data_IF_162253629249
#
_entry.id   IF_162253629249
#
_cell.length_a   1.000
_cell.length_b   1.000
_cell.length_c   1.000
_cell.angle_alpha   90.00
_cell.angle_beta   90.00
_cell.angle_gamma   90.00
#
_symmetry.space_group_name_H-M   'P 1'
#
loop_
_entity.id
_entity.type
_entity.pdbx_description
1 polymer ?
#
# COMPACT_ATOMS: atom_id res chain seq x y z
N UNK A 1 -2.53 -26.35 0.16
CA UNK A 1 -1.39 -26.60 -0.97
C UNK A 1 -0.42 -25.24 -0.98
N UNK A 2 1.49 -25.72 -0.26
CA UNK A 2 2.01 -24.31 -0.68
C UNK A 2 2.09 -23.85 -2.24
N UNK A 3 1.79 -22.28 -2.40
CA UNK A 3 2.05 -22.11 -3.77
C UNK A 3 3.51 -22.01 -4.00
N UNK A 4 3.50 -22.70 -4.79
CA UNK A 4 5.23 -22.37 -5.14
C UNK A 4 6.21 -21.18 -5.83
N UNK A 5 5.08 -20.46 -6.13
CA UNK A 5 5.73 -19.09 -6.40
C UNK A 5 5.25 -18.29 -5.18
N UNK A 6 5.05 -18.54 -4.33
CA UNK A 6 5.29 -17.18 -3.02
C UNK A 6 6.61 -18.27 -2.20
N UNK A 7 7.21 -19.92 -2.28
CA UNK A 7 8.16 -20.15 -1.81
C UNK A 7 8.90 -19.79 -2.61
N UNK A 8 9.17 -19.60 -4.01
CA UNK A 8 9.99 -18.80 -4.86
C UNK A 8 10.51 -17.47 -4.39
N UNK A 9 9.23 -17.02 -3.91
CA UNK A 9 9.72 -15.62 -3.89
C UNK A 9 10.39 -14.88 -1.90
N UNK A 10 9.81 -15.84 -1.62
CA UNK A 10 10.03 -16.34 -0.19
C UNK A 10 11.63 -16.66 0.07
N UNK A 11 12.37 -17.32 -0.93
CA UNK A 11 13.51 -17.89 -1.04
C UNK A 11 14.73 -16.95 -1.49
N UNK A 12 13.97 -15.54 -2.88
CA UNK A 12 14.88 -15.28 -3.65
C UNK A 12 14.94 -13.58 -3.18
N UNK A 13 13.40 -12.99 -2.34
CA UNK A 13 13.56 -11.70 -2.52
C UNK A 13 14.04 -11.35 -0.71
N UNK A 14 14.11 -12.16 0.28
CA UNK A 14 14.93 -11.62 1.25
C UNK A 14 16.71 -11.60 0.67
N UNK A 15 17.25 -12.18 0.28
CA UNK A 15 18.64 -11.88 0.05
C UNK A 15 18.83 -10.79 -0.74
N UNK A 16 17.93 -10.37 -2.01
CA UNK A 16 18.03 -9.29 -2.70
C UNK A 16 17.86 -8.49 -1.86
N UNK A 17 17.13 -7.77 -0.90
CA UNK A 17 16.52 -7.02 0.15
C UNK A 17 17.89 -6.84 1.09
N UNK A 18 18.36 -7.84 1.78
CA UNK A 18 19.56 -7.60 2.40
C UNK A 18 21.09 -7.21 1.43
N UNK A 19 20.88 -7.31 0.08
CA UNK A 19 21.95 -7.07 -0.71
C UNK A 19 22.09 -5.11 -0.95
N UNK A 20 20.46 -4.98 -0.82
CA UNK A 20 20.51 -3.46 -0.54
C UNK A 20 20.91 -2.47 0.68
N UNK A 21 21.15 -3.49 1.79
CA UNK A 21 21.36 -3.04 2.77
C UNK A 21 20.24 -2.53 3.66
N UNK A 22 19.22 -2.78 3.22
CA UNK A 22 17.94 -2.14 3.89
C UNK A 22 17.63 -3.41 5.31
N UNK A 23 17.06 -2.45 6.26
CA UNK A 23 16.92 -2.73 7.33
C UNK A 23 15.75 -2.11 8.06
N UNK A 24 14.68 -3.64 8.27
CA UNK A 24 13.42 -3.61 8.62
C UNK A 24 13.88 -3.95 9.92
N UNK A 25 12.53 -2.62 10.90
CA UNK A 25 12.21 -2.67 11.77
C UNK A 25 10.46 -2.94 11.85
N UNK A 26 9.97 -3.60 12.82
CA UNK A 26 8.82 -4.05 13.36
C UNK A 26 8.34 -3.79 14.52
N UNK A 27 6.78 -3.28 14.53
CA UNK A 27 6.21 -2.97 15.92
C UNK A 27 4.66 -3.60 15.70
N UNK A 28 4.54 -3.96 16.85
CA UNK A 28 2.81 -4.35 16.96
C UNK A 28 2.50 -5.43 16.08
N UNK A 29 3.49 -6.67 15.70
CA UNK A 29 3.14 -7.60 14.95
C UNK A 29 2.32 -8.83 15.59
N UNK A 30 2.00 -8.71 17.11
CA UNK A 30 1.01 -9.06 17.45
C UNK A 30 -0.58 -8.95 16.93
N UNK A 31 -0.43 -7.87 16.96
CA UNK A 31 -1.69 -7.28 16.26
C UNK A 31 -2.52 -7.77 15.03
N UNK A 32 -1.35 -8.46 13.92
CA UNK A 32 -1.64 -9.22 12.70
C UNK A 32 -2.20 -10.97 13.74
N UNK A 33 -3.46 -11.27 12.82
CA UNK A 33 -3.83 -12.31 13.56
C UNK A 33 -3.23 -13.79 12.97
N UNK A 34 -2.91 -14.49 13.97
CA UNK A 34 -2.12 -15.65 13.63
C UNK A 34 -3.21 -16.60 12.96
N UNK A 35 -4.45 -16.18 13.00
CA UNK A 35 -5.21 -17.61 12.50
C UNK A 35 -6.84 -16.56 11.63
N UNK A 36 -7.58 -16.77 10.78
CA UNK A 36 -8.40 -16.06 9.85
C UNK A 36 -8.26 -15.28 9.65
N UNK A 37 -9.36 -14.82 9.00
CA UNK A 37 -9.01 -13.52 7.59
C UNK A 37 -9.20 -12.05 8.93
N UNK A 38 -8.13 -10.86 8.01
CA UNK A 38 -8.37 -9.76 8.22
C UNK A 38 -7.88 -8.78 6.98
N UNK A 39 -8.43 -7.89 6.90
CA UNK A 39 -8.15 -6.52 6.04
C UNK A 39 -6.78 -5.97 6.96
N UNK A 40 -5.20 -5.79 6.28
CA UNK A 40 -4.50 -4.87 6.31
C UNK A 40 -5.29 -3.62 5.37
N UNK A 41 -5.17 -2.59 6.26
CA UNK A 41 -4.88 -1.39 5.94
C UNK A 41 -3.85 -0.25 5.89
N UNK A 42 -3.09 -0.26 4.85
CA UNK A 42 -2.14 0.59 5.24
C UNK A 42 -1.69 1.40 3.88
N UNK A 43 -0.71 2.59 4.29
CA UNK A 43 -0.68 3.86 3.95
C UNK A 43 -0.14 3.38 2.35
N UNK A 44 -0.09 4.52 1.54
CA UNK A 44 0.54 4.40 0.14
C UNK A 44 1.34 5.57 -0.29
N UNK A 45 2.82 5.52 0.24
CA UNK A 45 3.85 6.28 0.03
C UNK A 45 4.87 6.17 -1.28
N UNK A 46 4.42 5.02 -1.86
CA UNK A 46 6.06 3.96 -2.37
C UNK A 46 5.16 2.91 -3.62
N UNK A 47 5.86 2.83 -4.63
CA UNK A 47 5.64 1.48 -5.35
C UNK A 47 6.16 0.36 -4.85
N UNK A 48 6.94 0.22 -3.69
CA UNK A 48 7.05 -0.44 -2.97
C UNK A 48 6.46 -0.96 -1.81
N UNK A 49 5.88 -0.05 -1.21
CA UNK A 49 4.88 0.15 -0.09
C UNK A 49 4.16 -1.94 0.05
N UNK A 50 4.03 -2.29 -1.11
CA UNK A 50 3.46 -3.84 -1.13
C UNK A 50 4.30 -4.73 -0.38
N UNK A 51 5.44 -4.44 -0.73
CA UNK A 51 6.78 -5.63 -0.02
C UNK A 51 7.10 -5.71 1.68
N UNK A 52 7.11 -4.45 2.28
CA UNK A 52 7.60 -4.90 3.57
C UNK A 52 6.46 -5.55 4.06
N UNK A 53 5.31 -5.11 4.01
CA UNK A 53 4.13 -5.99 4.64
C UNK A 53 4.08 -7.34 4.52
N UNK A 54 4.63 -7.76 2.92
CA UNK A 54 5.09 -9.51 3.15
C UNK A 54 5.99 -9.67 4.24
N UNK A 55 6.61 -8.78 4.47
CA UNK A 55 7.97 -9.51 5.47
C UNK A 55 7.17 -9.64 6.81
N UNK A 56 6.47 -8.64 7.40
CA UNK A 56 5.94 -8.52 8.73
C UNK A 56 4.90 -9.47 8.87
N UNK A 57 4.20 -9.93 7.86
CA UNK A 57 3.03 -10.98 7.77
C UNK A 57 3.94 -12.27 8.20
N UNK A 58 5.09 -12.47 6.93
CA UNK A 58 5.56 -13.58 7.31
C UNK A 58 6.26 -14.13 8.45
N UNK A 59 6.86 -12.99 9.71
CA UNK A 59 7.45 -12.97 10.53
C UNK A 59 5.74 -13.88 11.76
N UNK A 60 4.54 -13.06 11.30
CA UNK A 60 3.39 -14.63 12.46
C UNK A 60 3.43 -15.64 11.25
N UNK A 61 4.18 -16.19 10.49
CA UNK A 61 3.49 -17.21 9.63
C UNK A 61 2.37 -17.23 8.84
N UNK A 62 2.37 -16.12 8.38
CA UNK A 62 1.06 -15.88 7.65
C UNK A 62 1.68 -15.18 6.42
N UNK A 63 0.51 -15.14 5.27
CA UNK A 63 0.72 -14.98 3.88
C UNK A 63 -0.52 -13.58 3.61
N UNK A 64 0.12 -12.75 3.15
CA UNK A 64 -1.09 -11.72 2.53
C UNK A 64 -0.70 -11.29 1.31
N UNK A 65 -2.28 -11.64 0.81
CA UNK A 65 -2.64 -11.34 -0.79
C UNK A 65 -3.55 -9.58 -0.61
N UNK A 66 -2.66 -8.81 -2.31
CA UNK A 66 -3.12 -7.53 -2.31
C UNK A 66 -3.75 -7.84 -3.48
N UNK A 67 -4.86 -6.53 -3.57
CA UNK A 67 -5.74 -6.12 -4.62
C UNK A 67 -4.82 -4.89 -5.41
N UNK A 68 -4.96 -5.21 -6.48
CA UNK A 68 -3.62 -4.50 -7.45
C UNK A 68 -4.96 -4.25 -8.90
N UNK A 69 -4.68 -2.54 -9.40
CA UNK A 69 -5.15 -2.61 -10.73
C UNK A 69 -5.36 -3.79 -11.58
N UNK A 70 -6.61 -3.95 -12.44
CA UNK A 70 -6.57 -4.85 -13.21
C UNK A 70 -5.48 -4.63 -14.55
N UNK A 71 -6.00 -2.97 -14.61
CA UNK A 71 -4.86 -2.73 -16.06
C UNK A 71 -3.57 -3.06 -15.82
N UNK A 72 -2.93 -3.09 -14.62
CA UNK A 72 -1.43 -3.78 -14.59
C UNK A 72 -1.31 -5.21 -15.18
N UNK A 73 -2.38 -5.49 -15.50
CA UNK A 73 -2.24 -7.13 -16.28
C UNK A 73 -1.76 -7.24 -17.43
N UNK A 74 -1.95 -5.82 -18.07
CA UNK A 74 -1.69 -5.70 -19.22
C UNK A 74 0.05 -6.06 -20.10
N UNK A 75 0.86 -5.91 -18.44
CA UNK A 75 2.41 -6.24 -18.67
C UNK A 75 2.36 -7.91 -18.25
N UNK A 76 2.74 -8.04 -19.48
CA UNK A 76 2.98 -9.54 -19.48
C UNK A 76 3.63 -10.30 -17.95
N UNK A 77 4.50 -10.29 -17.90
CA UNK A 77 5.30 -9.85 -16.67
C UNK A 77 4.45 -10.01 -15.88
N UNK A 78 4.19 -8.77 -15.14
CA UNK A 78 2.91 -8.60 -14.03
C UNK A 78 1.90 -9.60 -14.32
N UNK A 79 1.08 -9.82 -15.68
CA UNK A 79 0.06 -10.35 -15.36
C UNK A 79 0.67 -12.30 -14.79
N UNK A 80 1.94 -12.08 -15.23
CA UNK A 80 2.38 -13.52 -14.44
C UNK A 80 2.05 -13.61 -12.99
N UNK A 81 2.73 -12.09 -12.32
CA UNK A 81 2.76 -12.33 -10.84
C UNK A 81 1.41 -12.13 -10.68
N UNK A 82 0.54 -12.05 -11.11
CA UNK A 82 -1.04 -11.35 -11.03
C UNK A 82 -1.77 -13.17 -10.31
N UNK A 83 -1.45 -13.85 -11.47
CA UNK A 83 -1.73 -15.29 -11.52
C UNK A 83 -0.97 -15.88 -10.41
N UNK A 84 0.20 -16.05 -10.17
CA UNK A 84 0.98 -16.82 -9.59
C UNK A 84 1.19 -16.49 -8.14
N UNK A 85 0.57 -14.92 -7.67
CA UNK A 85 0.85 -14.57 -6.87
C UNK A 85 -0.48 -14.40 -5.92
N UNK A 86 -1.73 -14.93 -6.95
CA UNK A 86 -2.76 -14.81 -6.24
C UNK A 86 -3.38 -13.51 -6.02
N UNK A 87 -3.03 -11.93 -6.76
CA UNK A 87 -3.34 -10.93 -6.51
C UNK A 87 -4.84 -11.31 -7.00
N UNK A 88 -5.82 -9.70 -6.41
CA UNK A 88 -6.51 -10.12 -6.86
C UNK A 88 -6.99 -8.51 -7.44
N UNK A 89 -7.38 -8.82 -9.23
CA UNK A 89 -6.92 -7.71 -10.00
C UNK A 89 -8.53 -6.56 -9.64
N UNK A 90 -8.40 -5.50 -9.47
CA UNK A 90 -9.73 -4.53 -9.61
C UNK A 90 -9.66 -4.13 -10.32
N UNK A 91 -10.82 -4.05 -11.49
CA UNK A 91 -11.27 -3.59 -12.16
C UNK A 91 -12.47 -2.34 -11.89
N UNK A 92 -12.20 -0.63 -12.39
CA UNK A 92 -12.41 0.07 -11.56
C UNK A 92 -14.12 0.42 -12.45
N UNK A 93 -14.28 0.15 -13.24
CA UNK A 93 -14.92 -0.45 -13.95
C UNK A 93 -16.48 -1.45 -13.52
N UNK A 94 -15.96 -2.06 -12.88
CA UNK A 94 -16.84 -3.39 -12.46
C UNK A 94 -16.27 -3.70 -11.24
N UNK A 95 -15.87 -2.76 -10.19
CA UNK A 95 -15.24 -3.33 -9.01
C UNK A 95 -16.08 -3.91 -8.04
N UNK A 96 -17.32 -4.31 -8.53
CA UNK A 96 -18.48 -5.62 -7.72
C UNK A 96 -17.67 -7.04 -7.61
N UNK A 97 -16.98 -7.16 -8.94
CA UNK A 97 -16.71 -8.92 -8.85
C UNK A 97 -14.94 -8.78 -7.51
N UNK A 98 -13.99 -8.18 -8.02
CA UNK A 98 -12.99 -8.00 -6.74
C UNK A 98 -13.49 -7.14 -5.86
N UNK A 99 -14.23 -6.92 -5.36
CA UNK A 99 -14.98 -6.62 -3.94
C UNK A 99 -15.16 -8.07 -3.45
N UNK A 100 -16.46 -8.54 -3.85
CA UNK A 100 -17.15 -10.16 -3.66
C UNK A 100 -16.26 -11.11 -3.60
N UNK A 101 -14.83 -11.17 -4.17
CA UNK A 101 -13.40 -12.15 -3.97
C UNK A 101 -13.14 -11.80 -2.85
N UNK A 102 -12.62 -10.53 -2.68
CA UNK A 102 -11.51 -9.97 -1.69
C UNK A 102 -12.91 -10.46 -0.40
N UNK A 103 -14.14 -10.30 -0.55
CA UNK A 103 -14.93 -10.51 0.41
C UNK A 103 -14.75 -11.85 1.06
N UNK A 104 -15.13 -12.84 0.03
CA UNK A 104 -14.99 -14.01 0.41
C UNK A 104 -13.85 -15.02 0.85
N UNK A 105 -12.21 -14.10 0.14
CA UNK A 105 -11.29 -14.53 0.75
C UNK A 105 -10.81 -14.56 2.12
N UNK A 106 -11.58 -13.14 2.69
CA UNK A 106 -11.07 -12.81 4.21
C UNK A 106 -12.22 -13.80 5.11
N UNK A 107 -13.50 -14.32 4.11
CA UNK A 107 -14.27 -15.15 4.89
C UNK A 107 -13.63 -16.63 5.23
N UNK A 108 -12.70 -16.81 4.05
CA UNK A 108 -11.94 -18.00 4.16
C UNK A 108 -10.45 -17.69 4.53
N UNK A 109 -10.62 -16.68 5.58
CA UNK A 109 -9.59 -16.90 7.01
C UNK A 109 -8.20 -16.55 5.95
N UNK A 110 -8.19 -15.44 4.80
CA UNK A 110 -6.48 -14.93 4.28
C UNK A 110 -6.55 -13.37 4.92
N UNK A 111 -5.31 -13.26 4.92
CA UNK A 111 -5.00 -11.64 4.85
C UNK A 111 -5.40 -10.95 3.42
N UNK A 112 -6.12 -10.27 3.45
CA UNK A 112 -6.15 -9.37 2.04
C UNK A 112 -5.57 -7.90 2.48
N UNK A 113 -4.17 -7.23 1.74
CA UNK A 113 -3.79 -5.77 1.99
C UNK A 113 -4.19 -4.81 0.71
N UNK A 114 -4.80 -3.74 1.33
CA UNK A 114 -5.06 -2.86 0.55
C UNK A 114 -4.78 -1.21 1.26
N UNK A 115 -4.86 -0.46 0.32
CA UNK A 115 -4.16 1.37 0.32
C UNK A 115 -5.57 1.56 0.64
N UNK A 116 -5.89 2.52 1.28
CA UNK A 116 -7.40 3.07 1.31
C UNK A 116 -7.55 4.31 0.89
N UNK A 117 -5.91 4.97 0.82
CA UNK A 117 -5.72 6.42 -0.02
C UNK A 117 -6.67 6.08 -1.92
N UNK A 118 -6.23 4.78 -2.12
CA UNK A 118 -6.32 4.50 -3.57
C UNK A 118 -5.24 4.72 -4.75
N UNK A 119 -4.30 5.96 -3.93
CA UNK A 119 -3.20 6.38 -4.89
C UNK A 119 -1.94 6.55 -3.85
N UNK A 120 -0.76 6.81 -4.48
CA UNK A 120 0.12 7.39 -3.73
C UNK A 120 0.61 8.53 -3.23
N UNK A 121 0.50 9.05 -2.08
CA UNK A 121 0.94 10.19 -1.64
C UNK A 121 2.03 10.82 -1.93
N UNK A 122 2.09 11.91 -2.58
CA UNK A 122 2.99 12.60 -3.12
C UNK A 122 3.82 13.50 -1.75
N UNK A 123 2.65 13.96 -0.65
CA UNK A 123 2.85 14.85 0.54
C UNK A 123 3.74 13.61 1.74
N UNK A 124 3.90 12.52 1.72
CA UNK A 124 3.98 11.53 2.64
C UNK A 124 2.86 11.11 3.69
N UNK A 125 2.03 12.10 3.49
CA UNK A 125 1.12 11.99 5.09
C UNK A 125 -0.15 11.56 4.19
N UNK A 126 -0.65 10.63 5.00
CA UNK A 126 -2.20 10.07 4.87
C UNK A 126 -3.04 10.89 3.86
N UNK A 127 -3.29 10.29 3.28
CA UNK A 127 -4.81 11.40 2.07
C UNK A 127 -6.12 11.30 3.12
N UNK A 128 -6.95 10.93 1.96
CA UNK A 128 -8.60 10.84 2.40
C UNK A 128 -9.09 8.99 2.04
N UNK A 129 -9.59 8.70 2.84
CA UNK A 129 -9.82 7.47 2.55
C UNK A 129 -10.77 7.03 1.86
N UNK A 130 -11.43 5.98 0.43
CA UNK A 130 -11.88 5.41 -0.03
C UNK A 130 -12.44 4.41 1.51
N UNK A 131 -14.31 4.40 1.10
CA UNK A 131 -14.80 3.10 1.58
C UNK A 131 -14.46 1.70 1.53
N UNK A 132 -13.98 1.64 0.60
CA UNK A 132 -13.73 -0.01 -0.12
C UNK A 132 -13.15 -1.00 1.41
N UNK A 133 -12.46 -0.30 1.79
CA UNK A 133 -11.90 -0.91 2.80
C UNK A 133 -13.03 -1.35 3.51
N UNK A 134 -13.30 -0.56 4.62
CA UNK A 134 -14.28 0.01 5.42
C UNK A 134 -15.41 -1.24 5.23
N UNK A 135 -15.83 -1.19 4.30
CA UNK A 135 -16.96 -1.98 3.64
C UNK A 135 -16.55 -3.59 3.34
N UNK A 136 -15.61 -3.72 2.75
CA UNK A 136 -15.36 -5.37 3.08
C UNK A 136 -14.83 -6.13 4.17
N UNK A 137 -14.65 -4.97 5.21
CA UNK A 137 -14.46 -5.63 6.81
C UNK A 137 -16.00 -5.69 7.11
N UNK A 138 -16.22 -5.17 6.93
CA UNK A 138 -18.24 -5.19 7.52
C UNK A 138 -18.64 -6.42 7.14
N UNK A 139 -19.13 -6.47 5.56
CA UNK A 139 -19.40 -7.62 4.96
C UNK A 139 -18.54 -8.74 5.39
N UNK A 140 -17.36 -8.97 5.39
CA UNK A 140 -16.73 -10.21 5.50
C UNK A 140 -16.65 -10.41 6.76
N UNK A 141 -17.56 -9.48 7.79
CA UNK A 141 -16.95 -9.52 9.60
C UNK A 141 -15.75 -9.71 10.02
N UNK A 142 -14.59 -9.42 9.50
CA UNK A 142 -13.05 -9.33 9.73
C UNK A 142 -12.92 -7.88 10.57
N UNK A 143 -11.88 -8.38 11.39
CA UNK A 143 -10.76 -6.81 11.86
C UNK A 143 -10.26 -6.30 10.49
N UNK A 144 -10.10 -5.30 11.15
CA UNK A 144 -9.29 -4.24 9.83
C UNK A 144 -7.88 -3.84 10.91
N UNK A 145 -6.80 -4.18 10.47
CA UNK A 145 -5.98 -3.83 10.90
C UNK A 145 -4.84 -2.97 10.57
N UNK A 146 -4.67 -1.53 11.11
CA UNK A 146 -4.60 -0.73 10.72
C UNK A 146 -2.82 -0.96 10.75
N UNK A 147 -2.07 -0.18 9.39
CA UNK A 147 -0.87 -0.90 9.01
C UNK A 147 0.41 0.32 8.68
N UNK A 148 1.01 0.96 8.94
CA UNK A 148 1.93 1.80 8.55
C UNK A 148 3.32 1.34 7.87
N UNK A 149 3.63 1.43 6.35
CA UNK A 149 5.05 1.56 6.29
C UNK A 149 6.05 3.03 5.81
N UNK A 150 6.72 2.81 6.46
CA UNK A 150 7.65 4.18 6.76
C UNK A 150 9.43 4.42 6.21
N UNK A 151 9.82 4.58 5.05
CA UNK A 151 10.76 4.05 4.55
C UNK A 151 11.13 4.03 3.35
N UNK A 152 10.05 3.19 2.91
CA UNK A 152 9.59 3.11 1.58
C UNK A 152 9.95 3.82 0.36
N UNK A 153 9.20 5.04 0.37
CA UNK A 153 8.88 5.85 -0.33
C UNK A 153 10.79 7.03 -0.75
N UNK A 154 11.34 6.84 0.23
CA UNK A 154 12.89 6.68 -0.26
C UNK A 154 13.83 6.18 -1.08
N UNK A 155 13.19 4.67 -1.08
CA UNK A 155 13.85 3.89 -2.56
C UNK A 155 12.88 4.20 -4.03
N UNK A 156 11.80 4.47 -3.81
CA UNK A 156 10.71 4.09 -5.15
C UNK A 156 9.71 5.03 -4.85
N UNK A 157 9.92 6.15 -4.56
CA UNK A 157 8.72 7.42 -4.25
C UNK A 157 7.98 7.70 -5.76
N UNK A 158 6.90 8.05 -5.87
CA UNK A 158 6.09 8.84 -7.30
C UNK A 158 6.92 9.87 -7.46
N UNK A 159 7.04 9.98 -8.86
CA UNK A 159 7.36 11.62 -9.40
C UNK A 159 8.66 11.59 -9.21
N UNK A 160 10.06 10.63 -8.58
CA UNK A 160 11.46 10.89 -8.26
C UNK A 160 11.91 9.63 -8.61
N UNK A 161 13.28 10.01 -8.88
CA UNK A 161 14.15 8.83 -9.64
C UNK A 161 14.18 7.72 -8.30
N UNK A 162 14.26 6.42 -8.58
CA UNK A 162 14.44 5.07 -8.31
C UNK A 162 15.90 4.96 -7.54
N UNK A 163 16.01 4.72 -6.16
CA UNK A 163 17.39 4.08 -5.53
C UNK A 163 17.07 2.94 -5.13
N UNK A 164 17.36 2.20 -6.47
CA UNK A 164 16.71 0.29 -5.97
C UNK A 164 18.31 -0.41 -5.91
N UNK A 165 19.81 0.32 -5.40
CA UNK A 165 21.01 -0.42 -5.48
C UNK A 165 21.68 0.24 -3.76
N UNK A 166 21.35 -0.34 -3.03
CA UNK A 166 23.16 -0.05 -1.93
C UNK A 166 22.57 1.13 -1.40
N UNK A 167 21.24 1.07 -1.02
CA UNK A 167 20.78 2.66 -0.23
C UNK A 167 20.46 2.63 0.82
N UNK A 168 21.00 1.38 1.90
CA UNK A 168 20.55 1.32 3.44
C UNK A 168 19.76 2.01 3.83
N UNK A 169 18.60 2.14 2.94
CA UNK A 169 17.53 3.03 3.64
C UNK A 169 17.01 2.11 4.98
N UNK A 170 16.49 2.75 6.15
CA UNK A 170 15.78 1.60 6.99
C UNK A 170 14.38 1.92 6.80
N UNK A 171 13.30 0.71 6.85
CA UNK A 171 12.23 0.53 6.57
C UNK A 171 11.55 0.20 7.84
N UNK A 172 10.50 1.18 8.56
CA UNK A 172 10.00 0.68 9.69
C UNK A 172 8.11 0.05 9.02
N UNK A 173 7.50 -0.97 10.03
CA UNK A 173 6.55 -1.62 9.82
C UNK A 173 5.81 -1.40 11.02
N UNK A 174 4.68 -0.75 10.90
CA UNK A 174 3.99 -1.07 12.39
C UNK A 174 2.58 -1.51 11.95
N UNK A 175 1.66 -2.55 13.11
CA UNK A 175 0.48 -2.61 12.73
C UNK A 175 0.06 -2.02 13.86
N UNK A 176 -0.93 -1.46 13.89
CA UNK A 176 -2.35 -0.66 15.01
C UNK A 176 -3.01 -2.22 15.51
N UNK A 177 -3.72 -1.80 16.55
CA UNK A 177 -4.77 -2.85 17.15
C UNK A 177 -5.68 -3.12 16.59
N UNK A 178 -6.68 -4.40 16.17
CA UNK A 178 -6.84 -4.13 15.31
C UNK A 178 -8.30 -3.33 15.74
N UNK A 179 -9.62 -3.13 14.59
CA UNK A 179 -10.41 -1.97 14.85
C UNK A 179 -11.88 -3.55 14.13
N UNK A 180 -12.33 -3.64 15.19
CA UNK A 180 -13.60 -4.49 15.00
C UNK A 180 -14.34 -4.22 13.81
N UNK A 181 -15.02 -4.89 13.30
CA UNK A 181 -15.89 -4.57 11.86
C UNK A 181 -17.58 -4.28 12.61
N UNK A 182 -17.86 -3.59 12.97
CA UNK A 182 -18.72 -2.98 13.67
C UNK A 182 -19.19 -1.37 13.22
N UNK A 183 -20.54 -0.80 13.37
CA UNK A 183 -20.92 0.87 13.15
C UNK A 183 -20.93 0.58 11.46
N UNK A 184 -21.61 1.73 11.04
CA UNK A 184 -21.32 2.01 9.40
C UNK A 184 -20.03 2.34 9.20
N UNK A 185 -19.85 2.48 7.96
CA UNK A 185 -18.93 2.37 7.14
C UNK A 185 -18.19 3.65 7.08
N UNK A 186 -18.98 4.95 7.33
CA UNK A 186 -18.49 6.11 7.10
C UNK A 186 -17.71 5.94 9.20
N UNK A 187 -18.18 5.70 9.91
CA UNK A 187 -17.71 5.43 11.48
C UNK A 187 -16.25 4.87 11.83
N UNK A 188 -16.50 3.25 10.99
CA UNK A 188 -15.46 2.66 10.78
C UNK A 188 -14.04 3.30 9.89
N UNK A 189 -14.50 4.04 9.23
CA UNK A 189 -13.68 4.89 7.77
C UNK A 189 -12.80 6.15 8.81
N UNK A 190 -13.30 6.45 9.54
CA UNK A 190 -13.28 7.46 11.03
C UNK A 190 -12.40 6.93 11.42
N UNK A 191 -12.27 6.20 12.52
CA UNK A 191 -11.67 5.19 13.15
C UNK A 191 -10.83 4.83 12.93
N UNK A 192 -10.84 4.33 11.53
CA UNK A 192 -9.47 3.83 10.57
C UNK A 192 -8.64 5.05 10.75
N UNK A 193 -8.74 5.78 9.76
CA UNK A 193 -7.93 6.79 9.65
C UNK A 193 -7.22 7.61 11.07
N UNK A 194 -8.09 7.43 12.20
CA UNK A 194 -7.61 8.38 13.41
C UNK A 194 -6.63 7.34 13.84
N UNK A 195 -6.18 6.23 13.66
CA UNK A 195 -5.76 4.49 14.06
C UNK A 195 -4.07 4.78 13.39
N UNK A 196 -4.47 5.01 12.07
CA UNK A 196 -3.36 5.21 11.16
C UNK A 196 -2.78 6.77 11.00
N UNK A 197 -3.42 7.41 11.84
CA UNK A 197 -2.84 8.97 11.63
C UNK A 197 -1.77 8.76 12.74
N UNK A 198 -2.48 8.21 13.93
CA UNK A 198 -1.62 7.87 15.71
C UNK A 198 -0.52 6.92 15.14
N UNK A 199 -0.71 6.25 14.55
CA UNK A 199 0.33 4.97 14.12
C UNK A 199 1.70 6.29 13.17
N UNK A 200 1.15 6.49 12.13
CA UNK A 200 2.33 7.15 11.63
C UNK A 200 2.65 8.01 12.25
N UNK A 201 2.53 9.10 12.88
CA UNK A 201 3.32 9.81 13.60
C UNK A 201 4.08 9.09 14.89
N UNK A 202 3.81 7.94 15.76
CA UNK A 202 4.81 7.03 16.42
C UNK A 202 6.02 6.84 15.67
N UNK A 203 5.50 6.03 14.71
CA UNK A 203 6.50 5.43 13.56
C UNK A 203 8.11 6.47 13.07
N UNK A 204 7.12 8.19 12.76
CA UNK A 204 7.69 8.89 12.28
C UNK A 204 8.65 9.72 13.41
N UNK A 205 8.26 9.55 14.68
CA UNK A 205 8.70 10.53 16.01
C UNK A 205 10.26 9.58 16.11
N UNK A 206 10.30 8.02 15.74
CA UNK A 206 11.41 7.33 16.57
C UNK A 206 12.84 7.57 14.96
N UNK A 207 12.09 8.04 13.33
CA UNK A 207 12.72 7.83 12.26
C UNK A 207 13.77 8.74 11.98
N UNK A 208 14.79 8.67 11.74
CA UNK A 208 15.61 10.04 11.16
C UNK A 208 15.08 10.95 9.92
N UNK A 209 15.06 12.39 10.18
CA UNK A 209 14.16 12.84 9.38
C UNK A 209 15.45 14.62 9.12
N UNK A 210 16.11 14.16 8.05
CA UNK A 210 17.30 14.87 7.78
C UNK A 210 16.31 16.53 7.32
N UNK A 211 16.85 17.29 7.65
CA UNK A 211 15.87 18.73 6.81
C UNK A 211 16.36 18.92 5.85
N UNK A 212 15.19 19.47 5.10
CA UNK A 212 15.53 20.07 3.87
C UNK A 212 14.82 19.04 2.61
N UNK A 213 15.12 17.70 3.11
CA UNK A 213 14.90 16.48 2.63
C UNK A 213 13.42 16.65 1.69
N UNK A 214 13.37 16.27 0.37
CA UNK A 214 12.41 16.32 -0.06
C UNK A 214 11.37 15.08 -0.39
N UNK A 215 11.50 14.02 0.51
CA UNK A 215 11.21 12.92 0.94
C UNK A 215 10.51 13.35 2.26
N UNK A 216 10.90 14.26 3.28
CA UNK A 216 10.62 14.25 4.36
C UNK A 216 9.18 15.04 4.45
N UNK A 217 8.34 14.63 5.46
CA UNK A 217 6.87 16.19 5.25
C UNK A 217 7.36 17.38 5.32
N UNK A 218 7.03 18.58 5.42
CA UNK A 218 7.13 19.51 5.76
C UNK A 218 6.88 20.13 7.48
N UNK A 219 5.46 19.56 7.98
CA UNK A 219 5.89 19.52 9.05
C UNK A 219 6.82 18.72 9.90
N UNK A 220 7.85 17.87 9.48
CA UNK A 220 8.89 17.25 10.24
C UNK A 220 10.29 18.20 9.56
N UNK A 221 10.42 19.64 8.94
CA UNK A 221 11.45 20.15 8.27
C UNK A 221 12.35 19.62 6.63
N UNK A 222 10.90 19.12 6.42
CA UNK A 222 11.31 18.45 5.32
C UNK A 222 10.76 19.58 3.71
N UNK A 223 11.21 18.99 2.67
CA UNK A 223 10.72 19.98 1.45
C UNK A 223 9.53 19.60 0.15
N UNK A 224 9.20 18.19 1.13
CA UNK A 224 7.95 16.85 0.31
C UNK A 224 6.86 18.05 0.04
N UNK A 225 6.12 17.71 -0.87
CA UNK A 225 4.92 18.98 -1.71
C UNK A 225 3.94 18.65 0.06
N UNK A 226 3.29 19.79 0.40
CA UNK A 226 2.17 19.27 0.79
C UNK A 226 0.88 18.74 0.19
N UNK A 227 -0.19 18.73 1.25
CA UNK A 227 -1.43 18.05 0.44
C UNK A 227 -2.20 19.13 -0.44
N UNK A 228 -2.36 19.49 -0.31
CA UNK A 228 -2.72 20.76 -0.98
C UNK A 228 -2.20 20.95 -2.59
N UNK A 229 -0.74 21.26 -1.95
CA UNK A 229 0.24 21.02 -3.50
C UNK A 229 0.15 19.67 -4.42
N UNK A 230 -0.23 18.78 -3.75
CA UNK A 230 -0.29 16.89 -3.80
C UNK A 230 -1.47 16.93 -4.87
N UNK A 231 -2.53 17.95 -4.45
CA UNK A 231 -4.07 17.88 -4.84
C UNK A 231 -3.99 18.42 -6.24
N UNK A 232 -3.11 19.71 -5.89
CA UNK A 232 -3.00 20.62 -7.69
C UNK A 232 -2.22 20.12 -8.64
N UNK A 233 -0.91 19.43 -7.94
CA UNK A 233 -0.87 18.23 -9.40
C UNK A 233 -1.39 17.28 -9.85
N UNK A 234 -2.07 16.58 -9.05
CA UNK A 234 -3.35 15.49 -9.20
C UNK A 234 -3.71 15.75 -10.37
N UNK A 235 -4.86 16.92 -9.69
CA UNK A 235 -5.94 17.81 -10.69
C UNK A 235 -5.73 18.53 -12.40
N UNK A 236 -4.11 18.64 -12.21
CA UNK A 236 -3.30 19.33 -13.60
C UNK A 236 -3.52 18.02 -14.17
N UNK A 237 -2.40 16.52 -13.44
CA UNK A 237 -2.45 15.58 -14.72
C UNK A 237 -3.66 14.91 -15.01
N UNK A 238 -4.70 14.80 -14.07
CA UNK A 238 -5.98 14.98 -14.45
C UNK A 238 -6.34 15.40 -15.83
N UNK A 239 -6.51 16.62 -15.94
CA UNK A 239 -6.84 17.70 -16.37
C UNK A 239 -5.47 17.51 -17.89
N UNK A 240 -4.58 17.23 -18.05
CA UNK A 240 -3.86 16.88 -19.23
C UNK A 240 -4.43 15.21 -19.47
N UNK A 241 -4.51 14.26 -19.01
CA UNK A 241 -5.00 13.12 -19.53
C UNK A 241 -6.72 12.79 -19.90
N UNK A 242 -7.52 14.13 -19.46
CA UNK A 242 -8.90 14.62 -20.17
C UNK A 242 -8.94 14.94 -21.73
N UNK A 243 -7.71 16.27 -21.99
CA UNK A 243 -7.24 16.96 -22.66
C UNK A 243 -6.81 15.99 -23.93
N UNK A 244 -5.96 14.61 -23.70
CA UNK A 244 -5.19 13.53 -24.54
C UNK A 244 -5.88 12.97 -25.24
N UNK A 245 -6.92 12.08 -24.07
CA UNK A 245 -8.15 11.20 -24.33
C UNK A 245 -9.02 11.14 -24.25
N UNK A 246 -9.85 12.08 -23.87
CA UNK A 246 -11.25 12.90 -23.43
C UNK A 246 -11.62 12.25 -22.38
N UNK A 247 -12.92 12.06 -22.06
CA UNK A 247 -13.35 11.87 -20.99
C UNK A 247 -12.77 10.66 -20.28
N UNK A 248 -12.46 9.35 -21.38
CA UNK A 248 -11.62 7.95 -21.14
C UNK A 248 -10.32 8.26 -20.49
N UNK A 249 -9.85 9.35 -20.34
CA UNK A 249 -8.55 9.77 -20.24
C UNK A 249 -8.89 9.29 -18.69
N UNK A 250 -9.85 9.61 -17.70
CA UNK A 250 -10.21 9.19 -16.33
C UNK A 250 -9.92 8.22 -15.94
N UNK A 251 -9.89 7.26 -16.82
CA UNK A 251 -9.90 5.57 -17.19
C UNK A 251 -8.39 5.09 -16.83
N UNK A 252 -7.54 5.34 -18.59
CA UNK A 252 -7.30 4.66 -18.80
C UNK A 252 -5.43 5.17 -17.28
N UNK A 253 -5.35 3.97 -17.49
CA UNK A 253 -3.81 4.12 -16.65
C UNK A 253 -2.34 4.83 -17.55
N UNK A 254 -2.06 5.75 -17.11
CA UNK A 254 -1.08 6.33 -16.87
C UNK A 254 0.11 5.29 -17.59
N UNK A 255 0.54 5.28 -19.12
CA UNK A 255 1.45 4.56 -19.56
C UNK A 255 2.88 4.69 -18.84
N UNK A 256 3.60 4.20 -18.58
CA UNK A 256 4.85 4.07 -17.73
C UNK A 256 5.45 5.13 -18.47
N UNK A 257 6.73 6.29 -18.37
CA UNK A 257 7.00 7.12 -19.55
C UNK A 257 8.11 6.56 -20.21
N UNK A 258 8.40 6.08 -21.46
CA UNK A 258 8.72 5.87 -22.22
C UNK A 258 10.22 6.61 -22.33
N UNK A 259 11.09 7.23 -21.15
CA UNK A 259 11.43 8.08 -21.51
C UNK A 259 12.87 7.89 -20.75
N UNK A 260 13.47 6.57 -21.05
CA UNK A 260 14.87 7.12 -20.79
C UNK A 260 16.06 5.70 -21.86
N UNK A 261 16.91 6.97 -22.44
CA UNK A 261 18.10 6.26 -23.30
C UNK A 261 18.77 6.83 -22.13
#
# INVERSE_FOLDING_TARGET
MAEPFYRLGEWIVPPLVAMQGTKFTFHGLENIPAGGGALLAQNHTSYLDWLPPLFATRERGRRMYFMIKAEMGDVKAVNYVIKHARLIPVDRRSGHDAFAVAVQRLREGELIGMHPEATISRSFELREFKTGAVRMALEAQVAIVPLIVWGAHRIWPKDHPKKVFRNKVPITVAAGPPLAPQGTPAQLNVALRSAMSELLYRVQEDYPHPEGQNWVPRRLGGSAPTREDSQAIRLAELQERIQRYGTDGVTRPGQPQSGLH
#
